data_IF_602140514607
#
_entry.id   IF_602140514607
#
_cell.length_a   1.000
_cell.length_b   1.000
_cell.length_c   1.000
_cell.angle_alpha   90.00
_cell.angle_beta   90.00
_cell.angle_gamma   90.00
#
_symmetry.space_group_name_H-M   'P 1'
#
loop_
_entity.id
_entity.type
_entity.pdbx_description
1 polymer ?
#
# COMPACT_ATOMS: atom_id res chain seq x y z
N UNK A 1 -26.59 43.88 -33.50
CA UNK A 1 -26.18 43.11 -31.78
C UNK A 1 -25.90 41.71 -32.32
N UNK A 2 -25.40 41.73 -32.85
CA UNK A 2 -24.33 40.28 -32.84
C UNK A 2 -22.76 39.73 -32.62
N UNK A 3 -21.91 41.15 -32.43
CA UNK A 3 -20.61 41.07 -32.27
C UNK A 3 -20.23 41.12 -30.33
N UNK A 4 -21.20 41.17 -29.69
CA UNK A 4 -20.95 41.17 -28.23
C UNK A 4 -21.55 39.83 -27.44
N UNK A 5 -21.83 39.27 -28.70
CA UNK A 5 -22.57 37.90 -27.79
C UNK A 5 -21.26 37.03 -28.11
N UNK A 6 -20.29 37.50 -28.97
CA UNK A 6 -19.16 36.56 -29.19
C UNK A 6 -17.67 36.73 -27.68
N UNK A 7 -18.29 37.81 -27.31
CA UNK A 7 -17.31 38.72 -26.05
C UNK A 7 -17.36 37.77 -24.70
N UNK A 8 -18.98 37.35 -24.92
CA UNK A 8 -19.45 37.16 -23.10
C UNK A 8 -19.13 35.55 -23.08
N UNK A 9 -18.94 34.65 -24.32
CA UNK A 9 -18.51 33.38 -24.13
C UNK A 9 -17.07 33.19 -23.96
N UNK A 10 -16.41 33.85 -24.00
CA UNK A 10 -14.52 33.76 -23.86
C UNK A 10 -14.52 34.35 -22.18
N UNK A 11 -15.54 34.73 -21.73
CA UNK A 11 -15.10 35.40 -20.19
C UNK A 11 -16.10 34.12 -19.26
N UNK A 12 -16.66 33.14 -19.17
CA UNK A 12 -16.54 31.99 -18.07
C UNK A 12 -15.83 30.99 -18.10
N UNK A 13 -14.79 30.58 -18.81
CA UNK A 13 -13.79 29.53 -18.64
C UNK A 13 -12.94 29.69 -17.83
N UNK A 14 -12.97 30.70 -16.97
CA UNK A 14 -11.89 30.71 -15.86
C UNK A 14 -12.59 30.61 -14.05
N UNK A 15 -13.31 29.39 -14.17
CA UNK A 15 -13.50 28.85 -13.06
C UNK A 15 -12.72 27.78 -12.50
N UNK A 16 -11.92 28.26 -11.62
CA UNK A 16 -11.22 27.42 -10.36
C UNK A 16 -11.24 25.83 -10.52
N UNK A 17 -9.75 25.63 -10.65
CA UNK A 17 -9.19 24.68 -10.43
C UNK A 17 -8.22 24.74 -9.51
N UNK A 18 -8.25 24.61 -7.79
CA UNK A 18 -7.58 24.77 -6.70
C UNK A 18 -7.60 23.65 -6.13
N UNK A 19 -7.31 22.77 -5.61
CA UNK A 19 -7.71 21.80 -4.59
C UNK A 19 -7.68 20.08 -5.39
N UNK A 20 -7.20 19.54 -4.86
CA UNK A 20 -5.88 18.99 -3.87
C UNK A 20 -5.30 17.64 -4.69
N UNK A 21 -3.86 18.05 -4.07
CA UNK A 21 -3.13 16.76 -4.13
C UNK A 21 -3.65 15.22 -3.69
N UNK A 22 -4.06 14.72 -4.35
CA UNK A 22 -3.97 13.04 -4.34
C UNK A 22 -3.36 12.49 -5.32
N UNK A 23 -1.94 11.86 -4.94
CA UNK A 23 -1.43 11.13 -5.73
C UNK A 23 -2.10 9.99 -5.75
N UNK A 24 -3.17 9.35 -6.43
CA UNK A 24 -3.50 8.28 -6.68
C UNK A 24 -2.95 8.00 -8.00
N UNK A 25 -1.84 7.29 -7.34
CA UNK A 25 -1.12 6.41 -8.43
C UNK A 25 -2.14 5.04 -8.62
N UNK A 26 -2.70 5.25 -9.51
CA UNK A 26 -3.62 4.14 -9.90
C UNK A 26 -2.76 3.06 -10.92
N UNK A 27 -1.32 2.91 -10.51
CA UNK A 27 -0.83 1.63 -11.15
C UNK A 27 -1.35 0.75 -11.45
N UNK A 28 -2.01 0.64 -13.06
CA UNK A 28 -2.28 -0.66 -13.94
C UNK A 28 -0.89 -1.06 -13.89
N UNK A 29 -0.93 -2.32 -13.57
CA UNK A 29 0.41 -3.32 -12.90
C UNK A 29 1.20 -3.69 -14.50
N UNK A 30 1.74 -3.04 -15.31
CA UNK A 30 2.77 -3.38 -16.02
C UNK A 30 3.51 -4.49 -15.89
N UNK A 31 3.43 -5.82 -16.25
CA UNK A 31 4.56 -6.95 -16.22
C UNK A 31 5.94 -6.22 -16.42
N UNK A 32 6.85 -6.18 -15.65
CA UNK A 32 8.15 -6.40 -15.64
C UNK A 32 8.74 -4.86 -14.56
N UNK A 33 9.02 -5.25 -13.50
CA UNK A 33 9.96 -4.11 -12.59
C UNK A 33 10.00 -5.15 -11.36
N UNK A 34 11.46 -5.05 -10.87
CA UNK A 34 11.17 -5.27 -9.32
C UNK A 34 10.66 -4.40 -8.53
N UNK A 35 9.44 -4.09 -8.60
CA UNK A 35 9.03 -3.00 -7.54
C UNK A 35 8.41 -3.43 -6.31
N UNK A 36 9.35 -2.73 -5.73
CA UNK A 36 8.96 -2.58 -4.32
C UNK A 36 7.84 -2.37 -4.16
N UNK A 37 6.80 -3.39 -2.84
CA UNK A 37 5.66 -3.16 -2.96
C UNK A 37 5.74 -2.63 -1.20
N UNK A 38 5.07 -1.63 -0.30
CA UNK A 38 4.92 -1.93 0.85
C UNK A 38 3.46 -1.76 1.54
N UNK A 39 3.43 -2.77 2.59
CA UNK A 39 2.16 -2.88 2.88
C UNK A 39 1.98 -2.86 4.41
N UNK A 40 1.31 -2.06 5.33
CA UNK A 40 0.74 -2.53 6.88
C UNK A 40 0.14 -3.32 6.84
N UNK A 41 0.24 -3.94 8.18
CA UNK A 41 -0.51 -5.39 8.92
C UNK A 41 -0.10 -5.62 10.24
N UNK A 42 -1.53 -6.08 10.76
CA UNK A 42 -0.92 -6.16 12.49
C UNK A 42 -0.99 -7.47 12.27
N UNK A 43 -0.04 -8.07 13.91
CA UNK A 43 0.31 -9.11 14.11
C UNK A 43 -0.59 -10.08 14.62
N UNK A 44 -0.72 -11.24 14.21
CA UNK A 44 -2.05 -12.12 14.36
C UNK A 44 -0.79 -12.96 15.64
N UNK A 45 0.27 -13.19 15.11
CA UNK A 45 0.82 -14.63 15.71
C UNK A 45 2.01 -14.31 15.17
N UNK A 46 3.20 -14.60 16.65
CA UNK A 46 4.59 -14.67 16.31
C UNK A 46 5.22 -15.96 16.77
N UNK A 47 5.95 -16.49 15.72
CA UNK A 47 6.27 -17.84 15.18
C UNK A 47 7.40 -18.07 15.01
N UNK A 48 8.20 -18.75 15.30
CA UNK A 48 9.69 -19.53 15.29
C UNK A 48 10.33 -18.37 13.40
N UNK A 49 10.62 -17.83 13.54
CA UNK A 49 11.17 -17.59 12.45
C UNK A 49 10.27 -16.32 11.05
N UNK A 50 8.75 -16.52 11.44
CA UNK A 50 7.84 -16.05 10.48
C UNK A 50 6.79 -15.16 11.71
N UNK A 51 6.38 -13.57 11.23
CA UNK A 51 4.80 -13.61 11.53
C UNK A 51 3.58 -14.23 10.92
N UNK A 52 2.78 -14.13 11.09
CA UNK A 52 1.38 -14.64 10.75
C UNK A 52 1.21 -13.07 11.13
N UNK A 53 0.40 -12.40 9.81
CA UNK A 53 -0.14 -11.12 9.81
C UNK A 53 -1.53 -10.46 9.02
N UNK A 54 -2.33 -10.13 9.64
CA UNK A 54 -3.50 -9.53 8.53
C UNK A 54 -3.34 -7.87 8.23
N UNK A 55 -3.37 -7.86 6.79
CA UNK A 55 -3.34 -6.35 6.10
C UNK A 55 -4.44 -5.67 6.81
N UNK A 56 -4.10 -4.39 7.23
CA UNK A 56 -5.01 -3.52 7.60
C UNK A 56 -5.87 -2.91 6.40
N UNK A 57 -7.19 -2.68 6.70
CA UNK A 57 -8.20 -2.29 6.11
C UNK A 57 -7.83 -1.27 4.73
N UNK A 58 -8.24 -1.69 3.67
CA UNK A 58 -8.17 -1.34 2.45
C UNK A 58 -6.99 -1.49 2.02
N UNK A 59 -5.88 -2.19 2.26
CA UNK A 59 -4.83 -2.67 2.01
C UNK A 59 -5.18 -3.37 0.43
N UNK A 60 -4.17 -3.29 -0.65
CA UNK A 60 -4.08 -3.86 -1.74
C UNK A 60 -3.96 -5.14 -1.39
N UNK A 61 -3.34 -5.96 -0.66
CA UNK A 61 -2.92 -7.20 -0.51
C UNK A 61 -4.16 -8.41 0.37
N UNK A 62 -4.87 -7.43 0.72
CA UNK A 62 -6.15 -8.08 0.94
C UNK A 62 -6.93 -8.95 -0.05
N UNK A 63 -6.23 -8.48 -1.43
CA UNK A 63 -7.11 -9.16 -2.56
C UNK A 63 -6.55 -10.58 -2.99
N UNK A 64 -5.61 -10.60 -1.98
CA UNK A 64 -4.47 -11.60 -2.10
C UNK A 64 -5.03 -12.83 -0.86
N UNK A 65 -5.07 -12.28 0.24
CA UNK A 65 -5.67 -12.78 1.26
C UNK A 65 -5.71 -12.13 2.36
N UNK A 66 -6.36 -12.50 3.61
CA UNK A 66 -6.62 -12.16 4.72
C UNK A 66 -5.52 -12.76 5.77
N UNK A 67 -4.88 -13.20 5.51
CA UNK A 67 -3.67 -13.86 6.60
C UNK A 67 -2.79 -14.26 5.55
N UNK A 68 -1.04 -13.74 6.06
CA UNK A 68 -0.25 -14.07 5.12
C UNK A 68 0.69 -14.07 5.94
N UNK A 69 1.73 -14.66 6.08
CA UNK A 69 3.10 -15.37 6.97
C UNK A 69 3.84 -14.44 6.01
N UNK A 70 5.05 -13.80 6.90
CA UNK A 70 6.30 -12.89 6.68
C UNK A 70 7.30 -13.09 7.21
N UNK A 71 8.48 -13.60 6.57
CA UNK A 71 9.76 -14.02 7.31
C UNK A 71 10.00 -12.90 8.14
N UNK A 72 10.63 -13.26 9.17
CA UNK A 72 11.54 -12.28 9.79
C UNK A 72 12.34 -11.54 9.85
N UNK A 73 13.08 -11.76 8.28
CA UNK A 73 14.37 -11.19 8.19
C UNK A 73 14.02 -9.46 7.46
N UNK A 74 15.56 -9.33 8.00
CA UNK A 74 15.71 -7.58 7.97
C UNK A 74 14.41 -6.90 8.74
N UNK A 75 14.30 -7.27 10.10
CA UNK A 75 13.30 -6.80 11.13
C UNK A 75 14.65 -5.86 11.72
N UNK A 76 13.72 -4.48 12.09
CA UNK A 76 14.52 -4.12 12.73
C UNK A 76 14.30 -4.01 14.23
N UNK A 77 15.26 -4.56 15.07
CA UNK A 77 15.12 -5.21 16.31
C UNK A 77 14.26 -4.14 17.65
N UNK A 78 14.63 -2.70 17.17
CA UNK A 78 13.80 -1.80 18.52
C UNK A 78 12.01 -1.04 17.52
N UNK A 79 11.31 -1.10 18.09
CA UNK A 79 10.41 -1.34 19.34
C UNK A 79 10.56 -3.38 18.90
N UNK A 80 10.64 -3.62 19.99
CA UNK A 80 10.37 -5.51 19.61
C UNK A 80 8.64 -5.54 19.70
N UNK A 81 8.29 -6.56 18.46
CA UNK A 81 6.97 -6.09 17.94
C UNK A 81 6.21 -7.11 18.99
N UNK A 82 4.78 -6.60 19.03
CA UNK A 82 4.24 -7.75 20.14
C UNK A 82 2.85 -7.72 18.80
N UNK A 83 2.64 -9.18 19.37
CA UNK A 83 0.99 -9.29 18.94
C UNK A 83 -0.16 -8.35 19.22
N UNK A 84 -0.55 -7.74 18.14
CA UNK A 84 -1.28 -6.79 17.99
C UNK A 84 -0.78 -5.69 17.40
N UNK A 85 0.47 -5.25 17.36
CA UNK A 85 1.12 -4.30 16.77
C UNK A 85 0.80 -4.42 15.28
N UNK A 86 0.92 -3.01 15.08
CA UNK A 86 1.18 -3.07 13.01
C UNK A 86 2.64 -2.62 12.97
N UNK A 87 2.74 -3.51 11.54
CA UNK A 87 4.16 -3.52 11.11
C UNK A 87 3.80 -3.10 9.76
N UNK A 88 4.99 -1.92 9.23
CA UNK A 88 4.99 -2.17 8.03
C UNK A 88 6.20 -2.82 7.20
N UNK A 89 6.01 -3.36 6.08
CA UNK A 89 6.49 -4.18 5.34
C UNK A 89 6.75 -3.87 4.13
N UNK A 90 8.25 -3.92 3.61
CA UNK A 90 8.71 -3.61 2.13
C UNK A 90 8.81 -5.17 1.36
N UNK A 91 8.42 -5.35 0.80
CA UNK A 91 8.86 -6.88 0.09
C UNK A 91 8.77 -6.22 -2.11
N UNK A 92 9.02 -7.35 -2.34
CA UNK A 92 9.43 -7.82 -3.67
C UNK A 92 7.89 -7.77 -4.36
N UNK A 93 7.15 -7.08 -4.18
CA UNK A 93 5.14 -7.11 -4.64
C UNK A 93 4.95 -8.91 -4.91
N UNK A 94 5.50 -9.70 -4.59
CA UNK A 94 5.03 -11.37 -4.84
C UNK A 94 4.57 -12.16 -3.45
N UNK A 95 3.46 -12.62 -3.72
CA UNK A 95 2.68 -13.16 -3.10
C UNK A 95 1.80 -14.29 -3.27
N UNK A 96 2.59 -15.25 -2.51
CA UNK A 96 2.43 -16.59 -3.25
C UNK A 96 0.97 -17.40 -2.78
N UNK A 97 0.11 -17.49 -3.66
CA UNK A 97 -1.26 -18.19 -3.31
C UNK A 97 -1.37 -19.70 -2.39
N UNK A 98 -1.69 -19.43 -1.18
CA UNK A 98 -2.01 -20.72 0.01
C UNK A 98 -2.96 -20.18 1.01
N UNK A 99 -3.67 -20.60 1.95
CA UNK A 99 -3.86 -20.17 2.73
C UNK A 99 -3.57 -20.84 4.32
N UNK A 100 -2.51 -19.79 5.15
CA UNK A 100 -2.24 -18.49 4.55
C UNK A 100 -1.33 -18.23 3.72
N UNK A 101 -2.09 -17.09 3.38
CA UNK A 101 -0.61 -16.99 1.84
C UNK A 101 0.83 -16.64 2.33
N UNK A 102 1.70 -16.36 1.27
CA UNK A 102 2.76 -16.01 2.16
C UNK A 102 3.80 -15.50 1.47
N UNK A 103 4.28 -14.33 1.50
CA UNK A 103 5.62 -13.75 1.16
C UNK A 103 6.46 -13.74 1.23
N UNK A 104 8.11 -14.63 0.22
CA UNK A 104 9.07 -14.69 0.58
C UNK A 104 10.37 -13.90 0.97
N UNK A 105 10.11 -12.57 -0.42
CA UNK A 105 11.32 -11.76 -0.34
C UNK A 105 11.23 -10.37 0.22
N UNK A 106 11.16 -10.44 1.55
CA UNK A 106 11.17 -9.00 1.96
C UNK A 106 12.62 -8.46 2.65
N UNK A 107 12.37 -6.75 1.98
CA UNK A 107 13.37 -6.37 2.70
C UNK A 107 13.59 -5.47 3.95
N UNK A 108 12.25 -4.82 4.41
CA UNK A 108 12.43 -4.75 6.01
C UNK A 108 11.37 -4.73 6.29
N UNK A 109 11.08 -4.98 7.99
CA UNK A 109 10.38 -4.72 8.47
C UNK A 109 10.32 -3.85 9.75
N UNK A 110 9.39 -2.79 10.14
CA UNK A 110 9.44 -1.97 11.40
C UNK A 110 7.93 -2.18 11.87
N UNK A 111 8.15 -1.92 13.42
CA UNK A 111 6.95 -1.10 13.85
C UNK A 111 6.43 0.01 13.04
N UNK A 112 4.95 0.35 13.20
CA UNK A 112 4.83 1.60 13.07
C UNK A 112 3.87 2.05 14.33
N UNK A 113 4.80 3.53 14.82
CA UNK A 113 4.35 4.31 16.20
C UNK A 113 3.28 4.71 15.96
#
# INVERSE_FOLDING_TARGET
MRKQLLLILTLSLILAVTACGMSSDGGESEVGGNEKAIFQATILEIRDGYYLVEPVDGSTELNSADQITVPMTNMNPSPEPEVGDVLKIEYDGSIAESYPAQITNVYSISVVE
#
